data_IF_165673022812
#
_entry.id   IF_165673022812
#
_cell.length_a   1.000
_cell.length_b   1.000
_cell.length_c   1.000
_cell.angle_alpha   90.00
_cell.angle_beta   90.00
_cell.angle_gamma   90.00
#
_symmetry.space_group_name_H-M   'P 1'
#
loop_
_entity.id
_entity.type
_entity.pdbx_description
1 polymer ?
#
# COMPACT_ATOMS: atom_id res chain seq x y z
N UNK A 1 5.32 39.64 -31.24
CA UNK A 1 4.06 40.14 -30.79
C UNK A 1 2.95 40.54 -32.24
N UNK A 2 2.23 39.43 -31.85
CA UNK A 2 0.75 39.30 -33.16
C UNK A 2 -0.21 38.99 -32.33
N UNK A 3 -1.58 40.06 -32.76
CA UNK A 3 -3.21 40.00 -32.55
C UNK A 3 -3.32 38.48 -32.81
N UNK A 4 -4.04 38.48 -31.51
CA UNK A 4 -4.43 37.11 -31.19
C UNK A 4 -5.48 36.56 -32.49
N UNK A 5 -6.37 37.57 -33.23
CA UNK A 5 -7.53 37.82 -33.81
C UNK A 5 -7.46 38.98 -34.71
N UNK A 6 -7.85 38.86 -35.94
CA UNK A 6 -8.32 39.77 -36.82
C UNK A 6 -9.29 40.75 -36.00
N UNK A 7 -9.95 40.36 -35.02
CA UNK A 7 -10.80 41.80 -34.50
C UNK A 7 -10.33 42.45 -33.46
N UNK A 8 -8.87 42.05 -32.81
CA UNK A 8 -8.05 42.70 -31.98
C UNK A 8 -7.05 43.38 -33.17
N UNK A 9 -6.95 43.09 -33.84
CA UNK A 9 -5.91 43.81 -34.82
C UNK A 9 -6.55 44.99 -35.26
N UNK A 10 -8.04 45.25 -35.78
CA UNK A 10 -8.75 46.03 -36.19
C UNK A 10 -8.86 47.14 -35.12
N UNK A 11 -9.36 46.69 -33.95
CA UNK A 11 -10.00 47.42 -32.47
C UNK A 11 -9.09 48.39 -32.32
N UNK A 12 -7.13 47.46 -32.10
CA UNK A 12 -6.51 48.60 -31.92
C UNK A 12 -5.66 49.19 -33.05
N UNK A 13 -5.92 49.06 -34.25
CA UNK A 13 -5.88 50.36 -35.47
C UNK A 13 -6.92 51.24 -35.86
N UNK A 14 -8.14 51.06 -35.27
CA UNK A 14 -8.87 51.93 -34.98
C UNK A 14 -8.66 52.93 -33.90
N UNK A 15 -8.36 52.38 -32.33
CA UNK A 15 -7.41 53.25 -31.68
C UNK A 15 -6.25 54.27 -31.88
N UNK A 16 -6.12 53.54 -32.48
CA UNK A 16 -4.36 54.44 -32.85
C UNK A 16 -4.57 55.45 -34.17
N UNK A 17 -5.16 55.29 -34.92
CA UNK A 17 -6.09 56.14 -35.83
C UNK A 17 -6.54 57.57 -35.17
N UNK A 18 -7.71 57.21 -34.16
CA UNK A 18 -8.58 58.17 -33.48
C UNK A 18 -7.57 58.92 -32.84
N UNK A 19 -5.99 58.27 -32.04
CA UNK A 19 -5.02 58.92 -31.28
C UNK A 19 -4.35 59.60 -32.13
N UNK A 20 -3.85 59.55 -33.45
CA UNK A 20 -3.09 60.68 -34.92
C UNK A 20 -3.89 61.49 -34.89
N UNK A 21 -5.48 61.66 -35.17
CA UNK A 21 -6.29 62.16 -35.53
C UNK A 21 -6.16 63.61 -34.41
N UNK A 22 -6.45 63.37 -33.14
CA UNK A 22 -6.04 64.18 -31.81
C UNK A 22 -4.87 64.69 -31.69
N UNK A 23 -3.70 64.22 -31.98
CA UNK A 23 -2.36 64.53 -31.98
C UNK A 23 -1.51 65.52 -33.34
N UNK A 24 -2.40 64.78 -34.11
CA UNK A 24 -2.02 65.45 -35.87
C UNK A 24 -2.86 66.20 -36.12
N UNK A 25 -3.05 67.81 -36.21
CA UNK A 25 -4.21 68.21 -37.16
C UNK A 25 -3.79 68.10 -38.49
N UNK A 26 -4.92 67.58 -39.17
CA UNK A 26 -4.52 66.91 -40.72
C UNK A 26 -4.18 65.77 -40.87
N UNK A 27 -4.14 64.83 -39.88
CA UNK A 27 -4.43 63.56 -39.90
C UNK A 27 -5.51 62.99 -40.11
N UNK A 28 -6.22 62.80 -41.11
CA UNK A 28 -7.50 62.41 -41.50
C UNK A 28 -7.47 61.07 -42.32
N UNK A 29 -7.28 59.79 -41.36
CA UNK A 29 -7.29 58.46 -42.72
C UNK A 29 -8.56 58.41 -43.20
N UNK A 30 -8.94 59.03 -44.69
CA UNK A 30 -10.01 58.89 -44.87
C UNK A 30 -10.34 57.27 -45.21
N UNK A 31 -10.69 56.38 -44.44
CA UNK A 31 -11.26 55.31 -44.63
C UNK A 31 -12.85 55.13 -45.24
N UNK A 32 -12.87 55.44 -46.37
CA UNK A 32 -14.31 55.09 -46.78
C UNK A 32 -14.74 54.01 -47.31
N UNK A 33 -14.87 53.22 -45.89
CA UNK A 33 -15.36 51.97 -45.79
C UNK A 33 -16.57 52.01 -45.36
N UNK A 34 -17.96 51.77 -45.86
CA UNK A 34 -19.08 52.31 -45.25
C UNK A 34 -19.60 51.30 -44.35
N UNK A 35 -18.53 51.37 -42.88
CA UNK A 35 -18.90 50.73 -41.55
C UNK A 35 -20.57 50.90 -41.20
N UNK A 36 -21.62 49.99 -41.75
CA UNK A 36 -22.72 50.27 -40.54
C UNK A 36 -22.51 50.31 -39.69
N UNK A 37 -22.95 51.86 -39.05
CA UNK A 37 -22.89 51.78 -37.47
C UNK A 37 -24.16 51.10 -37.03
N UNK A 38 -23.44 50.14 -36.77
CA UNK A 38 -24.39 48.86 -36.07
C UNK A 38 -24.58 49.51 -34.49
N UNK A 39 -25.90 50.20 -34.09
CA UNK A 39 -26.11 50.80 -33.10
C UNK A 39 -25.87 50.01 -31.49
N UNK A 40 -25.06 50.79 -30.50
CA UNK A 40 -24.64 50.06 -29.52
C UNK A 40 -26.03 49.33 -28.98
N UNK A 41 -26.74 49.87 -29.04
CA UNK A 41 -28.47 49.02 -28.63
C UNK A 41 -28.17 47.61 -29.65
N UNK A 42 -28.02 47.67 -30.90
CA UNK A 42 -27.90 46.60 -31.65
C UNK A 42 -27.17 45.23 -31.44
N UNK A 43 -25.71 45.93 -31.04
CA UNK A 43 -24.44 45.03 -30.79
C UNK A 43 -24.89 44.84 -29.24
N UNK A 44 -25.82 45.13 -28.10
CA UNK A 44 -26.11 44.86 -27.40
C UNK A 44 -27.13 43.53 -27.13
N UNK A 45 -28.19 43.71 -28.13
CA UNK A 45 -29.48 42.88 -28.36
C UNK A 45 -28.80 41.88 -29.40
N UNK A 46 -27.96 41.53 -30.09
CA UNK A 46 -27.35 40.91 -30.72
C UNK A 46 -26.50 40.16 -29.38
N UNK A 47 -25.44 40.30 -28.36
CA UNK A 47 -25.18 39.40 -27.02
C UNK A 47 -25.82 39.08 -26.30
N UNK A 48 -27.07 39.56 -26.00
CA UNK A 48 -28.18 39.46 -25.52
C UNK A 48 -29.03 38.03 -25.90
N UNK A 49 -29.23 38.28 -27.01
CA UNK A 49 -29.60 37.18 -27.66
C UNK A 49 -28.70 35.77 -28.02
N UNK A 50 -27.68 36.01 -28.11
CA UNK A 50 -26.83 35.10 -28.21
C UNK A 50 -26.01 34.27 -27.14
N UNK A 51 -26.30 34.66 -25.58
CA UNK A 51 -26.18 34.39 -24.43
C UNK A 51 -27.82 33.76 -23.85
N UNK A 52 -28.84 33.57 -24.48
CA UNK A 52 -29.87 32.56 -23.35
C UNK A 52 -29.33 31.25 -24.24
N UNK A 53 -28.64 30.75 -22.72
CA UNK A 53 -28.28 29.72 -22.80
C UNK A 53 -29.42 28.69 -22.23
N UNK A 54 -30.12 27.60 -23.18
CA UNK A 54 -30.73 26.89 -22.57
C UNK A 54 -31.23 26.33 -21.40
N UNK A 55 -32.30 26.37 -20.60
CA UNK A 55 -32.74 25.86 -19.12
C UNK A 55 -31.73 24.38 -19.32
N UNK A 56 -31.34 23.49 -19.94
CA UNK A 56 -30.48 22.20 -19.85
C UNK A 56 -29.35 22.94 -19.90
N UNK A 57 -28.42 23.89 -20.75
CA UNK A 57 -27.21 23.52 -20.74
C UNK A 57 -26.93 24.51 -19.46
N UNK A 58 -27.60 25.41 -18.88
CA UNK A 58 -27.87 25.67 -17.30
C UNK A 58 -27.43 25.02 -16.40
N UNK A 59 -28.52 23.54 -16.22
CA UNK A 59 -28.50 22.79 -15.52
C UNK A 59 -27.01 22.07 -15.41
N UNK A 60 -26.41 21.31 -16.96
CA UNK A 60 -25.57 20.63 -16.95
C UNK A 60 -24.32 21.70 -16.71
N UNK A 61 -23.95 22.82 -16.85
CA UNK A 61 -22.81 23.66 -16.66
C UNK A 61 -22.67 23.85 -14.81
N UNK A 62 -24.00 23.72 -13.98
CA UNK A 62 -23.94 23.57 -12.41
C UNK A 62 -23.76 22.76 -12.11
N UNK A 63 -24.14 21.68 -12.93
CA UNK A 63 -23.73 20.46 -12.57
C UNK A 63 -22.34 20.38 -12.48
N UNK A 64 -21.59 20.74 -14.00
CA UNK A 64 -20.20 20.58 -13.80
C UNK A 64 -19.56 21.67 -12.83
N UNK A 65 -19.98 22.64 -12.17
CA UNK A 65 -19.76 23.45 -11.24
C UNK A 65 -19.77 23.07 -9.69
N UNK A 66 -20.76 22.69 -9.54
CA UNK A 66 -20.87 21.63 -8.40
C UNK A 66 -20.04 20.68 -8.46
N UNK A 67 -19.67 20.03 -9.07
CA UNK A 67 -18.89 18.31 -9.34
C UNK A 67 -17.03 19.48 -8.83
N UNK A 68 -16.51 20.51 -9.44
CA UNK A 68 -15.73 20.85 -9.15
C UNK A 68 -15.28 21.47 -7.81
N UNK A 69 -16.38 22.07 -7.40
CA UNK A 69 -16.43 22.56 -6.19
C UNK A 69 -16.02 21.41 -5.11
N UNK A 70 -17.07 20.70 -5.12
CA UNK A 70 -16.78 19.43 -4.61
C UNK A 70 -15.50 18.81 -4.08
N UNK A 71 -14.88 18.46 -5.69
CA UNK A 71 -13.64 18.13 -5.80
C UNK A 71 -12.36 18.67 -4.68
N UNK A 72 -12.25 20.05 -4.96
CA UNK A 72 -12.11 20.99 -4.43
C UNK A 72 -12.19 20.94 -2.43
N UNK A 73 -13.03 20.68 -2.55
CA UNK A 73 -13.72 20.72 -1.15
C UNK A 73 -13.07 19.34 -0.50
N UNK A 74 -12.87 18.05 -1.53
CA UNK A 74 -12.80 16.59 -0.70
C UNK A 74 -11.07 17.04 -0.70
N UNK A 75 -10.45 18.09 -1.75
CA UNK A 75 -8.98 17.99 -1.50
C UNK A 75 -8.97 18.88 -0.31
N UNK A 76 -9.78 19.34 -0.08
CA UNK A 76 -9.16 20.32 1.04
C UNK A 76 -9.43 19.78 2.55
N UNK A 77 -10.33 19.14 2.73
CA UNK A 77 -10.51 17.88 3.70
C UNK A 77 -9.93 16.95 3.86
N UNK A 78 -8.93 16.50 2.71
CA UNK A 78 -7.81 15.47 2.73
C UNK A 78 -6.81 16.08 3.24
N UNK A 79 -6.07 17.22 2.82
CA UNK A 79 -5.16 18.11 3.21
C UNK A 79 -5.25 18.25 4.81
N UNK A 80 -6.23 19.09 4.97
CA UNK A 80 -6.66 18.98 6.79
C UNK A 80 -6.56 17.59 7.43
N UNK A 81 -7.35 16.48 7.09
CA UNK A 81 -6.77 15.27 7.25
C UNK A 81 -6.09 15.24 7.94
N UNK A 82 -4.62 15.42 6.84
CA UNK A 82 -3.02 14.90 7.09
C UNK A 82 -2.44 15.63 8.12
N UNK A 83 -2.87 17.20 7.68
CA UNK A 83 -2.23 18.04 8.74
C UNK A 83 -2.57 18.31 10.42
N UNK A 84 -4.01 17.68 11.06
CA UNK A 84 -4.21 17.21 11.89
C UNK A 84 -3.59 16.06 12.71
N UNK A 85 -3.81 14.97 11.59
CA UNK A 85 -2.56 14.06 11.67
C UNK A 85 -1.20 14.36 12.39
N UNK A 86 -0.42 15.14 11.31
CA UNK A 86 0.78 15.50 11.65
C UNK A 86 1.01 16.38 13.02
N UNK A 87 -0.40 17.07 13.11
CA UNK A 87 -0.35 18.18 14.67
C UNK A 87 -0.41 17.00 15.94
N UNK A 88 -1.56 15.79 15.68
CA UNK A 88 -1.24 14.99 16.94
C UNK A 88 0.11 14.51 16.60
N UNK A 89 0.59 14.18 15.92
CA UNK A 89 1.92 13.22 15.89
C UNK A 89 3.07 13.92 16.56
N UNK A 90 3.11 15.04 16.50
CA UNK A 90 4.55 15.99 16.66
C UNK A 90 4.07 16.55 18.66
N UNK A 91 2.81 16.36 18.50
CA UNK A 91 2.10 16.59 19.98
C UNK A 91 2.71 14.89 20.97
N UNK A 92 2.13 14.12 20.42
CA UNK A 92 2.32 12.73 20.70
C UNK A 92 4.05 12.60 20.87
N UNK A 93 4.80 12.76 19.61
CA UNK A 93 6.17 12.75 19.82
C UNK A 93 7.06 13.74 20.80
N UNK A 94 6.41 14.73 21.13
CA UNK A 94 6.90 15.99 22.78
C UNK A 94 6.66 15.39 23.72
N UNK A 95 5.60 14.44 23.61
CA UNK A 95 5.33 13.73 25.23
C UNK A 95 5.71 12.23 25.34
N UNK A 96 6.30 12.21 23.98
CA UNK A 96 6.80 10.36 24.59
C UNK A 96 7.48 10.60 25.34
N UNK A 97 8.58 10.96 25.33
CA UNK A 97 9.91 11.09 26.34
C UNK A 97 10.00 11.95 27.94
N UNK A 98 8.55 12.48 28.01
CA UNK A 98 7.52 13.13 29.23
C UNK A 98 6.34 12.20 29.65
N UNK A 99 6.47 12.12 31.35
CA UNK A 99 6.30 10.81 32.09
C UNK A 99 4.47 11.49 31.84
N UNK A 100 3.98 12.60 31.35
CA UNK A 100 2.61 13.72 31.10
C UNK A 100 2.02 12.99 29.98
N UNK A 101 1.92 12.06 29.47
CA UNK A 101 1.04 11.64 28.32
C UNK A 101 -0.31 11.58 28.67
N UNK A 102 -1.13 12.08 28.12
CA UNK A 102 -2.57 12.83 28.22
C UNK A 102 -3.49 11.27 28.26
N UNK A 103 -4.58 10.81 28.74
CA UNK A 103 -5.01 10.27 28.71
C UNK A 103 -5.85 9.63 27.29
N UNK A 104 -6.50 10.99 26.64
CA UNK A 104 -6.81 10.66 25.48
C UNK A 104 -5.69 10.66 24.04
N UNK A 105 -4.65 10.69 24.62
CA UNK A 105 -3.23 10.22 23.48
C UNK A 105 -3.07 8.75 23.95
N UNK A 106 -3.20 8.29 24.82
CA UNK A 106 -2.51 7.11 25.17
C UNK A 106 -4.19 6.02 24.39
N UNK A 107 -5.27 6.63 25.00
CA UNK A 107 -6.24 5.94 23.74
C UNK A 107 -6.26 5.91 22.39
N UNK A 108 -5.76 6.86 21.68
CA UNK A 108 -5.40 7.29 20.45
C UNK A 108 -4.26 6.00 19.88
N UNK A 109 -3.50 6.40 20.60
CA UNK A 109 -2.45 4.95 20.79
C UNK A 109 -2.50 3.24 20.79
N UNK A 110 -3.13 3.20 21.69
CA UNK A 110 -3.80 1.98 21.70
C UNK A 110 -4.82 1.05 20.72
N UNK A 111 -5.52 2.41 20.54
CA UNK A 111 -6.48 2.35 19.08
C UNK A 111 -5.58 1.85 17.74
N UNK A 112 -4.13 2.88 17.59
CA UNK A 112 -3.46 2.71 16.53
C UNK A 112 -2.55 1.47 16.58
N UNK A 113 -2.27 0.84 17.56
CA UNK A 113 -1.65 -0.43 18.05
C UNK A 113 -2.69 -1.33 17.77
N UNK A 114 -3.71 -1.78 18.14
CA UNK A 114 -4.43 -2.22 18.04
C UNK A 114 -4.76 -2.56 16.46
N UNK A 115 -4.76 -1.86 15.66
CA UNK A 115 -5.04 -1.21 14.11
C UNK A 115 -3.89 -2.16 13.54
N UNK A 116 -2.68 -1.32 13.75
CA UNK A 116 -1.50 -2.02 13.16
C UNK A 116 -0.66 -3.42 13.64
N UNK A 117 -1.03 -4.19 14.81
CA UNK A 117 -0.76 -5.26 15.16
C UNK A 117 -1.92 -6.14 14.33
N UNK A 118 -2.93 -5.87 13.75
CA UNK A 118 -3.93 -6.37 13.13
C UNK A 118 -3.72 -6.47 11.84
N UNK A 119 -3.36 -5.07 11.31
CA UNK A 119 -3.07 -5.11 10.05
C UNK A 119 -1.20 -6.28 9.71
N UNK A 120 -0.16 -6.20 10.60
CA UNK A 120 1.00 -6.93 10.65
C UNK A 120 0.91 -8.43 10.65
N UNK A 121 -0.10 -8.85 11.59
CA UNK A 121 -0.91 -9.82 11.57
C UNK A 121 -1.18 -10.54 10.60
N UNK A 122 -2.37 -9.55 9.51
CA UNK A 122 -2.89 -10.52 8.22
C UNK A 122 -1.78 -10.09 7.47
N UNK A 123 -0.99 -9.54 7.40
CA UNK A 123 0.29 -9.61 6.09
C UNK A 123 0.68 -10.21 6.29
N UNK A 124 1.64 -10.85 7.60
CA UNK A 124 2.61 -11.74 7.63
C UNK A 124 2.06 -13.13 8.25
N UNK A 125 1.29 -13.05 8.79
CA UNK A 125 0.56 -14.41 9.32
C UNK A 125 -0.31 -15.39 8.10
N UNK A 126 0.57 -16.28 8.78
CA UNK A 126 -1.06 -17.76 7.76
C UNK A 126 -2.03 -17.55 8.11
N UNK A 127 -3.07 -17.57 7.64
CA UNK A 127 -4.77 -17.06 8.24
C UNK A 127 -5.27 -18.57 8.44
N UNK A 128 -4.78 -19.34 7.84
CA UNK A 128 -4.92 -20.90 7.95
C UNK A 128 -4.09 -22.32 8.96
N UNK A 129 -5.32 -21.98 9.97
CA UNK A 129 -4.39 -22.94 10.89
C UNK A 129 -3.91 -24.03 10.37
N UNK A 130 -4.86 -25.03 9.39
CA UNK A 130 -3.79 -26.06 9.42
C UNK A 130 -2.61 -26.20 8.64
N UNK A 131 -2.64 -25.56 8.10
CA UNK A 131 -0.81 -24.76 6.68
C UNK A 131 0.03 -24.54 8.37
N UNK A 132 -0.80 -23.15 8.92
CA UNK A 132 0.37 -22.44 9.92
C UNK A 132 1.03 -23.68 10.98
N UNK A 133 0.26 -24.90 11.24
CA UNK A 133 0.78 -25.96 12.26
C UNK A 133 1.82 -26.66 11.73
N UNK A 134 1.41 -27.33 10.37
CA UNK A 134 2.01 -28.06 8.83
C UNK A 134 3.60 -27.23 8.63
N UNK A 135 3.72 -26.02 8.82
CA UNK A 135 4.81 -25.25 8.48
C UNK A 135 5.76 -24.93 9.53
N UNK A 136 5.10 -24.77 11.04
CA UNK A 136 5.88 -25.14 11.72
C UNK A 136 6.25 -26.62 12.26
N UNK A 137 5.75 -27.55 12.08
CA UNK A 137 6.02 -28.82 12.25
C UNK A 137 7.57 -28.65 11.14
N UNK A 138 7.23 -28.31 9.95
CA UNK A 138 8.37 -29.07 9.06
C UNK A 138 9.76 -27.65 9.30
N UNK A 139 9.52 -27.02 10.15
CA UNK A 139 10.63 -25.58 10.47
C UNK A 139 11.19 -26.77 11.55
N UNK A 140 9.81 -27.19 12.76
CA UNK A 140 10.70 -28.23 13.86
C UNK A 140 11.74 -28.79 13.47
N UNK A 141 11.13 -29.83 12.32
CA UNK A 141 11.88 -30.74 11.32
C UNK A 141 13.02 -30.66 11.05
N UNK A 142 13.39 -29.21 10.06
CA UNK A 142 14.41 -28.59 9.45
C UNK A 142 15.56 -28.59 11.10
N UNK A 143 14.95 -27.51 11.65
CA UNK A 143 15.84 -27.24 12.81
C UNK A 143 16.29 -28.69 13.39
N UNK A 144 15.98 -29.70 13.57
CA UNK A 144 16.20 -30.72 13.92
C UNK A 144 17.31 -31.22 13.00
N UNK A 145 17.24 -31.61 12.10
CA UNK A 145 17.98 -31.58 11.05
C UNK A 145 19.70 -31.03 11.48
N UNK A 146 19.20 -29.46 11.32
CA UNK A 146 20.55 -28.56 11.17
C UNK A 146 21.01 -28.34 12.70
N UNK A 147 20.65 -29.51 13.52
CA UNK A 147 21.38 -29.16 14.62
C UNK A 147 22.66 -30.69 14.76
N UNK A 148 23.17 -30.51 14.82
CA UNK A 148 24.33 -32.08 14.81
C UNK A 148 23.66 -32.70 16.44
N UNK A 149 23.49 -32.03 17.54
CA UNK A 149 22.96 -32.94 18.62
C UNK A 149 21.86 -33.66 18.52
N UNK A 150 21.73 -33.87 17.83
CA UNK A 150 20.20 -34.85 17.38
C UNK A 150 20.49 -36.05 16.37
N UNK A 151 21.69 -36.07 15.83
CA UNK A 151 22.21 -36.96 15.27
C UNK A 151 22.93 -37.68 16.25
N UNK A 152 23.95 -37.25 17.13
CA UNK A 152 24.53 -37.59 18.26
C UNK A 152 23.74 -38.69 19.30
N UNK A 153 22.58 -37.85 19.19
CA UNK A 153 21.38 -38.42 20.40
C UNK A 153 20.74 -39.96 19.85
N UNK A 154 20.78 -39.69 18.74
CA UNK A 154 19.84 -40.57 17.82
C UNK A 154 20.53 -41.84 17.73
N UNK A 155 21.97 -41.45 17.18
CA UNK A 155 22.91 -42.68 17.24
C UNK A 155 23.59 -42.98 18.45
N UNK A 156 23.23 -42.35 19.42
CA UNK A 156 23.42 -43.17 21.11
C UNK A 156 22.22 -43.78 21.54
N UNK A 157 20.74 -43.39 21.12
CA UNK A 157 19.65 -44.31 21.77
C UNK A 157 19.75 -45.52 20.54
N UNK A 158 20.45 -45.65 19.51
CA UNK A 158 20.01 -47.12 18.67
C UNK A 158 21.73 -47.72 19.34
N UNK A 159 22.45 -47.50 19.58
CA UNK A 159 23.58 -48.07 20.31
C UNK A 159 23.31 -48.67 21.47
N UNK A 160 22.49 -47.84 22.58
CA UNK A 160 21.76 -48.30 23.55
C UNK A 160 21.10 -49.57 23.48
N UNK A 161 20.13 -49.34 21.90
CA UNK A 161 19.02 -50.86 21.71
C UNK A 161 20.15 -51.84 21.16
N UNK A 162 21.19 -51.66 20.58
CA UNK A 162 21.89 -52.46 19.82
C UNK A 162 22.93 -53.59 21.15
N UNK A 163 23.39 -52.57 22.09
CA UNK A 163 23.67 -53.26 23.35
C UNK A 163 22.79 -53.85 24.10
N UNK A 164 21.92 -53.49 24.80
CA UNK A 164 20.48 -53.92 25.24
C UNK A 164 20.45 -55.32 25.09
N UNK A 165 20.39 -55.11 23.13
CA UNK A 165 19.82 -56.69 22.61
C UNK A 165 20.74 -57.25 23.10
N UNK A 166 21.72 -56.86 22.65
CA UNK A 166 23.51 -58.13 22.43
C UNK A 166 23.30 -58.57 24.00
N UNK A 167 23.11 -57.85 25.12
CA UNK A 167 22.83 -58.50 26.26
C UNK A 167 22.35 -58.99 26.87
N UNK A 168 20.91 -59.21 26.12
CA UNK A 168 20.29 -59.80 26.29
C UNK A 168 20.25 -61.40 25.94
N UNK A 169 20.83 -61.20 24.49
CA UNK A 169 21.50 -62.27 23.63
C UNK A 169 22.23 -63.46 24.34
N UNK A 170 23.08 -62.49 25.49
CA UNK A 170 24.45 -63.11 25.99
C UNK A 170 23.78 -63.40 27.93
N UNK A 171 22.85 -63.16 27.93
CA UNK A 171 22.48 -63.23 28.91
C UNK A 171 21.36 -64.85 28.93
N UNK A 172 21.06 -64.94 27.60
CA UNK A 172 20.37 -65.80 27.20
C UNK A 172 18.92 -65.62 27.47
N UNK A 173 18.32 -64.60 27.68
CA UNK A 173 16.94 -64.47 27.85
C UNK A 173 16.06 -64.15 26.37
N UNK A 174 16.94 -63.63 24.97
CA UNK A 174 16.75 -64.15 24.04
C UNK A 174 17.84 -65.23 23.05
N UNK A 175 16.81 -65.84 22.35
CA UNK A 175 17.54 -66.53 21.35
C UNK A 175 17.65 -65.93 20.33
N UNK A 176 18.87 -65.76 19.46
CA UNK A 176 18.82 -65.14 17.99
C UNK A 176 18.08 -66.00 17.09
N UNK A 177 17.00 -64.85 16.71
CA UNK A 177 15.83 -65.10 15.75
C UNK A 177 17.11 -65.76 14.59
N UNK A 178 16.88 -67.02 14.20
CA UNK A 178 17.24 -67.21 13.49
C UNK A 178 18.28 -68.67 13.60
N UNK A 179 19.22 -69.10 14.69
CA UNK A 179 19.53 -70.01 15.08
C UNK A 179 18.36 -70.86 15.67
N UNK A 180 18.35 -71.86 15.41
CA UNK A 180 17.32 -72.99 15.85
C UNK A 180 17.08 -73.52 17.56
N UNK A 181 16.03 -73.22 17.79
CA UNK A 181 15.60 -73.35 18.97
C UNK A 181 15.34 -74.94 19.27
N UNK A 182 16.40 -75.57 19.54
CA UNK A 182 16.55 -76.85 19.79
C UNK A 182 17.66 -77.49 19.57
N UNK A 183 19.12 -76.86 18.96
CA UNK A 183 20.21 -77.41 18.80
C UNK A 183 20.63 -77.64 20.31
N UNK A 184 20.94 -78.88 20.70
CA UNK A 184 21.06 -79.28 22.15
C UNK A 184 22.77 -78.92 22.04
N UNK A 185 23.23 -78.54 23.66
CA UNK A 185 24.68 -77.77 23.93
C UNK A 185 25.50 -79.23 23.55
N UNK A 186 26.50 -78.54 22.94
CA UNK A 186 27.58 -79.72 22.58
C UNK A 186 28.67 -79.26 24.15
N UNK A 187 28.42 -80.50 24.45
CA UNK A 187 29.47 -80.64 25.76
C UNK A 187 31.17 -80.54 24.74
N UNK A 188 31.98 -79.90 25.36
CA UNK A 188 33.69 -79.60 25.28
C UNK A 188 34.20 -80.78 25.51
N UNK A 189 33.73 -81.57 25.90
CA UNK A 189 34.42 -83.08 26.54
C UNK A 189 35.03 -84.07 25.63
N UNK A 190 34.12 -84.10 24.50
CA UNK A 190 34.16 -85.31 23.54
C UNK A 190 35.02 -84.80 21.99
N UNK A 191 35.80 -83.97 22.25
CA UNK A 191 36.06 -84.04 20.85
C UNK A 191 38.00 -83.49 20.78
N UNK A 192 38.92 -84.62 21.11
CA UNK A 192 40.57 -84.36 21.13
C UNK A 192 40.87 -85.51 21.24
N UNK A 193 40.43 -86.68 20.47
CA UNK A 193 40.81 -88.08 20.42
C UNK A 193 40.75 -88.50 19.01
N UNK A 194 41.10 -87.98 18.04
CA UNK A 194 41.89 -88.98 16.45
C UNK A 194 42.31 -87.98 15.99
#
# INVERSE_FOLDING_TARGET
MAFSSDLSKTRSQATLNKLFENMLPGSTTRSNIPLKKISTTENFSREVSKKRLSKEEIKKANKIEKAKRNKQLNKNLEKEKLFSKNVKYNVIKSHKNSQNISEEEQKYLKKLIKKNSFAVRRAGGLDDPMIKDEVEELRSEILALTNEKYDRSKERQQKAKLSSFNEKVKSGVLTYPGLTPGLAPVDYDESDDE
#
